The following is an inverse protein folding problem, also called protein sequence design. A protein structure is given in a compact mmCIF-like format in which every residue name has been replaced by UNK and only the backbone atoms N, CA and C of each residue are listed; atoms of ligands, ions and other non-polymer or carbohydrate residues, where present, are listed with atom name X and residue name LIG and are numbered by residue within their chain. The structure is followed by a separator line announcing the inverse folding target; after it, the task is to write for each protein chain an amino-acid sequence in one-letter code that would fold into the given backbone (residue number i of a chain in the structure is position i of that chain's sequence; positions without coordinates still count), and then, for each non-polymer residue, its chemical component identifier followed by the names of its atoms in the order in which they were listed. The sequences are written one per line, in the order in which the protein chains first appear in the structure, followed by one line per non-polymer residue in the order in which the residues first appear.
data_IF_220830784913
#
_entry.id   IF_220830784913
#
_cell.length_a   1.000
_cell.length_b   1.000
_cell.length_c   1.000
_cell.angle_alpha   90.00
_cell.angle_beta   90.00
_cell.angle_gamma   90.00
#
_symmetry.space_group_name_H-M   'P 1'
#
loop_
_entity.id
_entity.type
_entity.pdbx_description
1 polymer ?
#
# COMPACT_ATOMS: atom_id res chain seq x y z
N UNK A 1 -15.47 10.09 2.68
CA UNK A 1 -15.71 9.42 3.88
C UNK A 1 -14.71 8.33 4.31
N UNK A 2 -13.88 8.41 5.25
CA UNK A 2 -12.82 7.60 5.95
C UNK A 2 -12.81 6.06 6.02
N UNK A 3 -12.27 5.14 5.75
CA UNK A 3 -12.44 4.12 5.96
C UNK A 3 -11.68 3.17 7.10
N UNK A 4 -12.19 2.58 7.77
CA UNK A 4 -11.49 1.78 9.00
C UNK A 4 -11.63 0.14 8.70
N UNK A 5 -9.74 -0.21 9.20
CA UNK A 5 -9.83 -1.76 9.04
C UNK A 5 -9.15 -1.51 10.61
N UNK A 6 -9.20 -2.85 10.87
CA UNK A 6 -8.09 -3.34 12.04
C UNK A 6 -7.12 -4.26 11.78
N UNK A 7 -6.58 -3.72 11.89
CA UNK A 7 -4.99 -4.22 11.94
C UNK A 7 -5.06 -6.07 12.58
N UNK A 8 -4.21 -6.97 11.84
CA UNK A 8 -3.76 -8.45 12.02
C UNK A 8 -2.91 -8.46 12.06
N UNK A 9 -2.37 -9.97 13.13
CA UNK A 9 -0.84 -10.22 13.13
C UNK A 9 -0.43 -11.01 11.88
N UNK A 10 0.52 -11.06 11.59
CA UNK A 10 0.70 -12.32 10.16
C UNK A 10 2.27 -12.49 10.34
N UNK A 11 2.68 -13.72 10.61
CA UNK A 11 3.91 -13.81 11.22
C UNK A 11 4.62 -12.75 12.24
N UNK A 12 6.02 -11.99 11.56
CA UNK A 12 6.23 -11.05 12.74
C UNK A 12 5.62 -9.55 12.45
N UNK A 13 4.28 -9.44 11.82
CA UNK A 13 4.37 -8.27 10.63
C UNK A 13 3.23 -7.96 11.22
N UNK A 14 2.61 -6.67 11.26
CA UNK A 14 1.16 -6.49 11.30
C UNK A 14 0.66 -5.78 9.92
N UNK A 15 -0.09 -6.70 9.65
CA UNK A 15 -1.03 -6.19 8.53
C UNK A 15 -2.32 -5.99 8.38
N UNK A 16 -2.89 -4.88 7.24
CA UNK A 16 -4.67 -4.31 7.37
C UNK A 16 -4.56 -4.81 5.68
N UNK A 17 -5.66 -4.86 5.76
CA UNK A 17 -6.78 -5.14 4.25
C UNK A 17 -6.91 -4.02 3.79
N UNK A 18 -6.60 -3.77 2.63
CA UNK A 18 -6.80 -2.87 1.54
C UNK A 18 -8.67 -3.03 1.21
N UNK A 19 -9.33 -1.52 1.49
CA UNK A 19 -10.60 -2.10 1.21
C UNK A 19 -10.53 -2.63 -0.27
N UNK A 20 -11.71 -2.76 -0.85
CA UNK A 20 -11.83 -3.29 -2.25
C UNK A 20 -12.28 -2.23 -2.76
N UNK A 21 -13.11 -0.89 -2.42
CA UNK A 21 -13.14 -0.20 -3.10
C UNK A 21 -11.81 0.97 -3.56
N UNK A 22 -10.44 0.92 -2.87
CA UNK A 22 -9.54 1.28 -2.95
C UNK A 22 -8.98 0.66 -3.89
N UNK A 23 -9.03 -0.66 -3.99
CA UNK A 23 -8.31 -1.23 -4.77
C UNK A 23 -8.52 -1.44 -6.06
N UNK A 24 -9.81 -1.15 -6.63
CA UNK A 24 -10.87 -0.99 -7.75
C UNK A 24 -10.55 0.64 -8.31
N UNK A 25 -10.87 1.21 -7.58
CA UNK A 25 -10.20 3.26 -7.59
C UNK A 25 -8.96 3.18 -7.91
N UNK A 26 -8.01 2.74 -7.77
CA UNK A 26 -6.42 2.50 -7.97
C UNK A 26 -6.45 1.71 -8.74
N UNK A 27 -6.52 0.63 -9.12
CA UNK A 27 -6.34 -0.29 -9.70
C UNK A 27 -4.83 -1.02 -9.14
N UNK A 28 -4.87 -1.54 -7.92
CA UNK A 28 -4.24 -1.87 -7.58
C UNK A 28 -4.25 -3.79 -7.35
N UNK A 29 -3.08 -4.30 -8.05
CA UNK A 29 -2.81 -5.65 -8.15
C UNK A 29 -2.14 -6.27 -7.11
N UNK A 30 -2.55 -7.88 -7.05
CA UNK A 30 -1.35 -8.47 -6.34
C UNK A 30 -0.01 -8.60 -7.14
N UNK A 31 0.90 -8.22 -6.16
CA UNK A 31 2.16 -8.22 -7.10
C UNK A 31 3.08 -6.69 -7.18
N UNK A 32 1.71 -5.76 -7.25
CA UNK A 32 2.29 -4.54 -7.27
C UNK A 32 2.81 -3.77 -5.72
N UNK A 33 3.50 -2.88 -5.68
CA UNK A 33 4.47 -2.25 -5.47
C UNK A 33 4.07 -0.74 -5.00
N UNK A 34 3.88 -0.57 -3.22
CA UNK A 34 3.08 0.01 -2.43
C UNK A 34 4.82 0.90 -2.08
N UNK A 35 4.29 1.93 -1.81
CA UNK A 35 5.44 2.73 -1.05
C UNK A 35 4.94 3.10 -0.05
N UNK A 36 5.27 3.32 1.27
CA UNK A 36 4.76 3.76 2.73
C UNK A 36 5.52 4.85 3.21
N UNK A 37 5.06 5.91 3.62
CA UNK A 37 5.78 7.08 4.03
C UNK A 37 5.60 7.76 5.04
N UNK A 38 6.41 7.06 6.11
CA UNK A 38 5.75 7.74 7.45
C UNK A 38 5.94 9.69 7.29
N UNK A 39 4.76 10.11 7.54
CA UNK A 39 4.45 11.64 8.02
C UNK A 39 4.57 11.22 9.55
N UNK A 40 4.24 12.25 9.99
CA UNK A 40 4.07 13.18 11.53
C UNK A 40 2.88 12.89 12.16
N UNK A 41 2.82 12.94 13.32
CA UNK A 41 1.89 12.66 14.51
C UNK A 41 0.70 11.31 13.94
N UNK A 42 1.49 10.60 13.67
CA UNK A 42 0.76 9.13 13.85
C UNK A 42 -0.22 9.04 12.40
N UNK A 43 0.17 9.89 11.09
CA UNK A 43 0.20 9.37 9.93
C UNK A 43 0.86 8.84 9.04
N UNK A 44 0.49 8.27 7.86
CA UNK A 44 1.41 7.11 6.90
C UNK A 44 0.59 7.26 5.40
N UNK A 45 1.62 7.82 5.12
CA UNK A 45 0.83 8.17 3.10
C UNK A 45 1.26 6.91 3.44
N UNK A 46 0.15 5.87 1.89
CA UNK A 46 0.38 4.66 1.22
C UNK A 46 0.15 5.54 -0.26
N UNK A 47 1.20 4.63 -1.15
CA UNK A 47 0.90 5.23 -2.53
C UNK A 47 2.01 4.11 -3.53
N UNK A 48 0.25 3.64 -4.40
CA UNK A 48 0.63 3.14 -5.40
C UNK A 48 1.89 3.44 -6.48
N UNK A 49 2.96 2.48 -6.77
CA UNK A 49 3.84 3.20 -7.61
C UNK A 49 4.36 1.80 -8.15
N UNK A 50 4.56 2.45 -9.83
CA UNK A 50 4.47 1.44 -11.14
C UNK A 50 5.91 1.32 -11.37
N UNK A 51 6.58 0.03 -10.99
CA UNK A 51 7.72 -0.39 -11.16
C UNK A 51 7.57 -1.25 -12.38
N UNK A 52 8.13 -0.47 -13.56
CA UNK A 52 8.47 -1.36 -14.26
C UNK A 52 9.88 -1.33 -14.58
N UNK A 53 9.94 -2.71 -14.92
CA UNK A 53 11.43 -2.94 -14.86
C UNK A 53 11.99 -2.17 -15.16
N UNK A 54 12.41 -1.88 -15.99
CA UNK A 54 13.64 -1.22 -15.81
C UNK A 54 13.81 0.00 -15.98
N UNK A 55 13.07 0.49 -15.56
CA UNK A 55 13.44 1.32 -15.09
C UNK A 55 14.15 1.46 -13.88
N UNK A 56 13.70 1.47 -14.10
CA UNK A 56 14.69 0.78 -13.04
C UNK A 56 15.30 0.62 -12.79
N UNK A 57 15.40 0.57 -13.97
CA UNK A 57 15.92 0.19 -13.57
C UNK A 57 16.82 0.08 -13.90
N UNK A 58 16.83 0.47 -14.12
CA UNK A 58 17.38 0.51 -13.88
C UNK A 58 18.18 0.38 -13.81
N UNK A 59 17.70 0.13 -14.35
CA UNK A 59 18.41 0.16 -13.56
C UNK A 59 18.50 -0.37 -13.73
#
# INVERSE_FOLDING_TARGET
MPLTRKTRLSGSSIVVTIPSQLVEAYGINSGDFIEIIPLKDGEIKIKKIDRHGPSEGTA
#
